data_IF_138001485980
#
_entry.id   IF_138001485980
#
_cell.length_a   1.000
_cell.length_b   1.000
_cell.length_c   1.000
_cell.angle_alpha   90.00
_cell.angle_beta   90.00
_cell.angle_gamma   90.00
#
_symmetry.space_group_name_H-M   'P 1'
#
loop_
_entity.id
_entity.type
_entity.pdbx_description
1 polymer ?
#
# COMPACT_ATOMS: atom_id res chain seq x y z
N UNK A 1 17.22 -28.71 -11.18
CA UNK A 1 16.15 -27.88 -11.96
C UNK A 1 15.95 -26.84 -11.17
N UNK A 2 15.74 -25.62 -11.84
CA UNK A 2 15.68 -24.34 -11.06
C UNK A 2 13.92 -23.91 -11.79
N UNK A 3 13.27 -24.29 -10.63
CA UNK A 3 11.57 -24.25 -10.45
C UNK A 3 11.45 -22.54 -10.94
N UNK A 4 11.60 -22.12 -12.49
CA UNK A 4 11.04 -21.26 -12.69
C UNK A 4 9.29 -21.17 -12.40
N UNK A 5 9.78 -19.56 -11.78
CA UNK A 5 8.80 -18.83 -10.93
C UNK A 5 7.93 -18.70 -12.08
N UNK A 6 6.31 -19.04 -12.41
CA UNK A 6 5.62 -18.58 -13.14
C UNK A 6 5.37 -16.85 -13.11
N UNK A 7 5.57 -16.14 -13.42
CA UNK A 7 5.09 -14.80 -12.89
C UNK A 7 3.70 -14.71 -12.78
N UNK A 8 3.49 -14.66 -11.60
CA UNK A 8 2.03 -14.84 -11.29
C UNK A 8 0.86 -14.21 -12.22
N UNK A 9 -0.10 -14.76 -12.43
CA UNK A 9 -1.10 -14.10 -13.77
C UNK A 9 -1.44 -12.71 -12.96
N UNK A 10 -1.33 -11.50 -13.80
CA UNK A 10 -1.73 -10.28 -13.35
C UNK A 10 -2.99 -10.36 -12.72
N UNK A 11 -3.90 -10.89 -13.23
CA UNK A 11 -5.12 -11.48 -12.94
C UNK A 11 -5.61 -11.90 -11.78
N UNK A 12 -4.43 -12.36 -11.38
CA UNK A 12 -4.90 -13.56 -10.01
C UNK A 12 -4.29 -12.64 -8.95
N UNK A 13 -2.78 -11.94 -9.36
CA UNK A 13 -2.65 -10.68 -8.02
C UNK A 13 -3.81 -9.80 -8.19
N UNK A 14 -4.73 -9.52 -8.84
CA UNK A 14 -5.76 -8.01 -8.92
C UNK A 14 -6.09 -9.11 -7.87
N UNK A 15 -6.79 -10.17 -8.41
CA UNK A 15 -7.94 -10.72 -7.15
C UNK A 15 -7.75 -11.08 -5.80
N UNK A 16 -6.12 -11.27 -5.45
CA UNK A 16 -5.31 -11.25 -4.41
C UNK A 16 -5.15 -9.69 -3.63
N UNK A 17 -4.99 -8.94 -4.25
CA UNK A 17 -4.88 -7.63 -3.93
C UNK A 17 -6.18 -6.54 -3.66
N UNK A 18 -7.68 -7.27 -4.22
CA UNK A 18 -8.58 -6.81 -3.81
C UNK A 18 -9.08 -7.44 -3.08
N UNK A 19 -8.77 -9.12 -2.70
CA UNK A 19 -8.86 -9.41 -1.16
C UNK A 19 -8.31 -9.07 0.09
N UNK A 20 -7.15 -8.81 -0.11
CA UNK A 20 -5.95 -7.92 0.47
C UNK A 20 -6.63 -6.63 1.44
N UNK A 21 -6.97 -5.63 0.49
CA UNK A 21 -7.95 -4.40 0.83
C UNK A 21 -8.92 -4.67 1.34
N UNK A 22 -10.11 -5.67 0.96
CA UNK A 22 -10.99 -5.99 2.13
C UNK A 22 -10.74 -6.31 3.31
N UNK A 23 -10.22 -7.38 3.37
CA UNK A 23 -9.51 -7.82 4.77
C UNK A 23 -9.21 -6.67 5.83
N UNK A 24 -8.13 -5.51 5.18
CA UNK A 24 -7.89 -4.38 5.30
C UNK A 24 -8.61 -3.52 6.09
N UNK A 25 -10.19 -3.31 5.33
CA UNK A 25 -11.10 -2.42 5.20
C UNK A 25 -11.75 -2.99 6.78
N UNK A 26 -12.19 -4.34 6.39
CA UNK A 26 -12.93 -5.10 7.49
C UNK A 26 -11.96 -4.85 9.26
N UNK A 27 -10.64 -5.13 8.86
CA UNK A 27 -9.83 -4.91 9.98
C UNK A 27 -9.73 -3.39 10.75
N UNK A 28 -9.72 -2.42 9.53
CA UNK A 28 -10.14 -1.27 10.34
C UNK A 28 -11.25 -0.86 11.19
N UNK A 29 -12.48 -1.01 11.06
CA UNK A 29 -13.77 -0.99 11.53
C UNK A 29 -13.94 -2.07 12.83
N UNK A 30 -13.07 -3.27 12.77
CA UNK A 30 -12.77 -4.04 14.27
C UNK A 30 -11.79 -3.24 15.07
N UNK A 31 -10.77 -2.67 14.61
CA UNK A 31 -9.74 -1.99 15.17
C UNK A 31 -10.45 -0.70 16.11
N UNK A 32 -11.40 0.03 15.33
CA UNK A 32 -11.97 1.08 15.74
C UNK A 32 -12.91 1.18 16.50
N UNK A 33 -14.04 0.49 16.38
CA UNK A 33 -14.53 -0.42 17.36
C UNK A 33 -14.18 -1.02 18.46
N UNK A 34 -13.14 -1.71 18.67
CA UNK A 34 -12.56 -2.21 19.90
C UNK A 34 -11.66 -0.53 21.00
N UNK A 35 -10.95 0.33 19.81
CA UNK A 35 -10.48 1.73 20.38
C UNK A 35 -11.66 2.18 21.04
N UNK A 36 -12.80 2.00 20.35
CA UNK A 36 -14.10 3.18 20.85
C UNK A 36 -14.65 2.73 22.18
N UNK A 37 -14.51 1.48 22.58
CA UNK A 37 -14.74 0.50 23.64
C UNK A 37 -14.00 0.27 24.32
N UNK A 38 -12.59 0.36 24.10
CA UNK A 38 -11.48 0.13 25.36
C UNK A 38 -10.43 1.37 25.79
N UNK A 39 -11.17 2.69 25.42
CA UNK A 39 -10.91 4.16 25.49
C UNK A 39 -10.03 4.11 25.21
N UNK A 40 -8.91 3.22 24.71
CA UNK A 40 -7.54 3.43 24.22
C UNK A 40 -7.49 3.77 22.69
N UNK A 41 -7.16 5.16 22.93
CA UNK A 41 -6.50 5.85 21.52
C UNK A 41 -5.69 5.72 20.88
N UNK A 42 -5.45 5.21 19.83
CA UNK A 42 -3.52 4.56 19.00
C UNK A 42 -2.87 6.68 19.26
N UNK A 43 -2.12 6.35 19.71
CA UNK A 43 -1.27 7.44 19.74
C UNK A 43 -0.68 8.24 18.65
N UNK A 44 0.01 7.21 17.76
CA UNK A 44 -0.34 7.26 16.21
C UNK A 44 -1.48 8.07 15.51
N UNK A 45 -2.26 7.87 15.55
CA UNK A 45 -3.49 7.91 15.06
C UNK A 45 -3.84 9.40 15.53
N UNK A 46 -3.35 9.41 16.88
CA UNK A 46 -3.69 11.14 17.62
C UNK A 46 -3.03 12.19 17.38
N UNK A 47 -1.37 11.72 16.26
CA UNK A 47 -0.54 12.63 16.39
C UNK A 47 -0.55 13.03 14.51
N UNK A 48 -0.88 12.02 13.63
CA UNK A 48 -0.88 11.89 12.68
C UNK A 48 -2.23 11.82 11.72
N UNK A 49 -3.52 11.70 12.60
CA UNK A 49 -4.89 11.02 11.94
C UNK A 49 -5.11 10.63 11.05
N UNK A 50 -3.79 9.44 11.33
CA UNK A 50 -3.72 8.27 10.17
C UNK A 50 -3.33 7.01 11.07
N UNK A 51 -3.79 5.88 11.14
CA UNK A 51 -3.81 4.59 11.46
C UNK A 51 -2.67 3.47 10.55
N UNK A 52 -1.63 3.32 11.29
CA UNK A 52 -1.36 1.78 10.68
C UNK A 52 -2.23 1.17 9.16
N UNK A 53 -2.87 1.00 9.77
CA UNK A 53 -4.48 0.09 8.46
C UNK A 53 -4.31 1.18 7.64
N UNK A 54 -4.87 2.87 7.89
CA UNK A 54 -5.05 3.80 6.74
C UNK A 54 -3.80 3.64 5.38
N UNK A 55 -2.66 3.52 6.20
CA UNK A 55 -1.59 3.94 5.47
C UNK A 55 -1.24 2.17 4.71
N UNK A 56 -1.56 1.44 4.93
CA UNK A 56 -1.82 -0.37 4.77
C UNK A 56 -2.94 0.03 3.06
N UNK A 57 -4.17 0.29 3.65
CA UNK A 57 -4.80 0.79 2.83
C UNK A 57 -4.39 1.29 1.30
N UNK A 58 -3.72 2.74 1.66
CA UNK A 58 -3.67 3.26 0.52
C UNK A 58 -2.48 2.69 0.12
N UNK A 59 -1.33 2.23 0.49
CA UNK A 59 -0.63 1.15 -0.67
C UNK A 59 -0.89 0.40 -1.18
N UNK A 60 -1.74 -0.47 -0.63
CA UNK A 60 -2.86 -1.51 -1.23
C UNK A 60 -3.52 -1.56 -3.04
N UNK A 61 -4.05 0.40 -2.65
CA UNK A 61 -4.79 1.53 -3.72
C UNK A 61 -3.79 1.43 -4.42
N UNK A 62 -2.62 1.75 -4.49
CA UNK A 62 -1.56 1.99 -5.17
C UNK A 62 -0.91 1.21 -5.93
N UNK A 63 -0.65 -0.66 -5.24
CA UNK A 63 -0.67 -1.48 -5.97
C UNK A 63 -1.56 -2.02 -7.05
N UNK A 64 -2.92 -2.01 -6.34
CA UNK A 64 -4.21 -2.38 -7.24
C UNK A 64 -3.99 -1.62 -8.71
N UNK A 65 -3.97 0.15 -8.66
CA UNK A 65 -3.78 0.80 -10.07
C UNK A 65 -2.66 0.50 -10.21
N UNK A 66 -1.58 0.33 -10.33
CA UNK A 66 -0.18 -0.53 -10.90
C UNK A 66 -0.63 -1.49 -11.76
N UNK A 67 -1.10 -2.71 -10.88
CA UNK A 67 -1.61 -3.85 -11.45
C UNK A 67 -2.24 -3.82 -12.78
N UNK A 68 -3.28 -2.67 -12.63
CA UNK A 68 -4.49 -2.44 -13.22
C UNK A 68 -3.97 -1.56 -14.71
N UNK A 69 -3.08 -1.04 -14.09
CA UNK A 69 -2.15 -0.26 -15.72
C UNK A 69 -1.15 -1.69 -16.43
N UNK A 70 -0.85 -1.84 -15.41
CA UNK A 70 0.03 -3.47 -16.44
C UNK A 70 -0.82 -4.40 -17.19
N UNK A 71 -2.13 -4.75 -16.42
CA UNK A 71 -3.16 -5.66 -17.50
C UNK A 71 -3.38 -4.86 -18.68
N UNK A 72 -3.62 -3.54 -18.39
CA UNK A 72 -4.04 -2.39 -19.56
C UNK A 72 -3.03 -2.29 -20.21
N UNK A 73 -1.93 -2.69 -20.64
CA UNK A 73 -0.72 -2.30 -21.26
C UNK A 73 -0.16 -1.22 -20.86
N UNK A 74 -0.69 -0.52 -20.31
CA UNK A 74 -0.34 1.34 -20.17
C UNK A 74 1.29 1.19 -19.29
N UNK A 75 2.05 1.87 -19.64
CA UNK A 75 3.73 2.57 -19.20
C UNK A 75 3.75 3.15 -17.74
N UNK A 76 4.17 1.79 -16.58
CA UNK A 76 3.84 2.10 -15.27
C UNK A 76 5.20 2.79 -15.19
N UNK A 77 5.98 3.39 -16.18
CA UNK A 77 7.02 4.64 -15.56
C UNK A 77 6.78 5.93 -15.34
N UNK A 78 5.19 6.24 -15.47
CA UNK A 78 5.12 7.74 -15.12
C UNK A 78 5.07 7.84 -13.71
N UNK A 79 5.21 7.17 -12.81
CA UNK A 79 4.42 7.32 -11.17
C UNK A 79 5.71 6.78 -10.46
N UNK A 80 6.63 6.39 -10.52
CA UNK A 80 7.72 5.77 -9.71
C UNK A 80 9.32 6.79 -10.01
N UNK A 81 9.10 7.57 -10.88
CA UNK A 81 10.17 8.84 -11.35
C UNK A 81 9.45 9.68 -10.16
N UNK A 82 8.32 9.81 -9.72
CA UNK A 82 8.38 11.10 -8.77
C UNK A 82 8.55 10.91 -7.70
N UNK A 83 8.83 9.65 -6.85
CA UNK A 83 9.23 10.10 -5.54
C UNK A 83 10.45 9.62 -5.23
N UNK A 84 11.02 9.40 -6.04
CA UNK A 84 12.63 8.93 -5.72
C UNK A 84 13.67 9.97 -5.86
N UNK A 85 12.75 11.32 -6.55
CA UNK A 85 13.89 12.32 -6.61
C UNK A 85 14.21 13.50 -5.45
N UNK A 86 13.33 13.04 -4.77
CA UNK A 86 13.33 13.62 -3.35
C UNK A 86 14.75 13.11 -2.11
N UNK A 87 14.93 11.34 -2.51
CA UNK A 87 15.77 11.27 -1.59
C UNK A 87 17.20 11.91 -1.97
N UNK A 88 17.09 11.39 -3.53
CA UNK A 88 18.91 11.59 -3.85
C UNK A 88 19.41 13.07 -3.45
N UNK A 89 18.44 14.38 -3.11
CA UNK A 89 19.14 15.21 -3.36
C UNK A 89 19.13 15.96 -1.48
N UNK A 90 18.65 14.77 -0.62
CA UNK A 90 19.56 14.55 0.75
C UNK A 90 21.02 14.46 0.70
N UNK A 91 21.44 13.40 -0.27
CA UNK A 91 22.97 13.15 0.06
C UNK A 91 24.17 14.15 -0.64
N UNK A 92 23.59 15.07 -1.45
CA UNK A 92 24.35 16.67 -1.33
C UNK A 92 24.38 17.48 -0.73
N UNK A 93 23.74 17.45 0.50
CA UNK A 93 23.81 18.82 1.41
C UNK A 93 24.40 18.91 2.74
N UNK A 94 25.48 17.51 2.64
CA UNK A 94 26.53 17.22 3.63
C UNK A 94 27.72 16.61 3.29
N UNK A 95 28.20 17.50 2.31
CA UNK A 95 29.37 18.30 2.00
C UNK A 95 29.80 19.45 2.26
#
# INVERSE_FOLDING_TARGET
MPTREVPPNPEELRIQVEELLERLMQNRETVRKHQEQSGQDDPVAIVTGRTAIDHAIDTTREMLTDLETAVKGGDPGSRFNTMCNGLSRLRSRVL
#
